data_IF_894628528557
#
_entry.id   IF_894628528557
#
_cell.length_a   1.000
_cell.length_b   1.000
_cell.length_c   1.000
_cell.angle_alpha   90.00
_cell.angle_beta   90.00
_cell.angle_gamma   90.00
#
_symmetry.space_group_name_H-M   'P 1'
#
loop_
_entity.id
_entity.type
_entity.pdbx_description
1 polymer ?
#
# COMPACT_ATOMS: atom_id res chain seq x y z
N UNK A 1 27.17 -31.23 35.08
CA UNK A 1 26.56 -29.91 35.72
C UNK A 1 26.95 -28.77 34.02
N UNK A 2 25.46 -29.40 32.93
CA UNK A 2 25.59 -28.67 32.52
C UNK A 2 24.14 -27.79 32.39
N UNK A 3 24.62 -26.66 32.42
CA UNK A 3 23.60 -25.34 32.83
C UNK A 3 23.04 -25.18 31.36
N UNK A 4 21.36 -25.16 31.43
CA UNK A 4 20.52 -24.89 30.54
C UNK A 4 19.99 -23.87 30.40
N UNK A 5 20.91 -22.72 29.55
CA UNK A 5 20.62 -21.63 28.94
C UNK A 5 19.20 -21.59 28.19
N UNK A 6 17.77 -21.59 29.06
CA UNK A 6 16.48 -21.64 28.32
C UNK A 6 16.56 -20.04 28.05
N UNK A 7 16.49 -19.59 26.97
CA UNK A 7 16.46 -17.80 25.96
C UNK A 7 15.18 -18.37 25.14
N UNK A 8 14.27 -18.20 26.18
CA UNK A 8 12.73 -18.11 25.48
C UNK A 8 12.61 -16.16 25.78
N UNK A 9 13.17 -15.41 25.00
CA UNK A 9 12.89 -14.03 24.90
C UNK A 9 11.71 -13.99 24.01
N UNK A 10 10.70 -14.60 24.02
CA UNK A 10 9.29 -13.97 23.15
C UNK A 10 9.03 -12.84 23.39
N UNK A 11 9.14 -11.53 22.82
CA UNK A 11 8.48 -10.55 22.80
C UNK A 11 6.82 -10.70 23.11
N UNK A 12 6.10 -9.91 23.91
CA UNK A 12 5.13 -10.04 23.82
C UNK A 12 4.31 -9.90 22.30
N UNK A 13 3.73 -10.77 21.45
CA UNK A 13 3.05 -9.83 20.28
C UNK A 13 2.02 -8.84 21.20
N UNK A 14 2.41 -7.72 20.58
CA UNK A 14 1.74 -6.76 20.64
C UNK A 14 0.25 -6.29 19.89
N UNK A 15 -1.09 -6.45 20.44
CA UNK A 15 -1.94 -6.50 19.43
C UNK A 15 -1.86 -5.28 18.65
N UNK A 16 -2.87 -5.04 17.34
CA UNK A 16 -2.44 -4.75 16.54
C UNK A 16 -4.07 -3.91 16.03
N UNK A 17 -4.34 -2.62 16.46
CA UNK A 17 -5.34 -1.97 15.66
C UNK A 17 -5.46 -1.65 14.40
N UNK A 18 -5.90 -1.96 13.53
CA UNK A 18 -6.00 -1.69 12.34
C UNK A 18 -7.07 -0.63 11.59
N UNK A 19 -6.73 0.29 10.84
CA UNK A 19 -7.92 1.09 10.25
C UNK A 19 -9.11 -0.12 9.84
N UNK A 20 -10.60 0.41 9.75
CA UNK A 20 -11.22 -0.16 9.10
C UNK A 20 -11.54 -0.74 7.70
N UNK A 21 -11.86 -1.98 7.44
CA UNK A 21 -11.44 -2.61 6.30
C UNK A 21 -12.57 -2.60 5.16
N UNK A 22 -11.87 -1.95 4.22
CA UNK A 22 -12.14 -2.35 2.74
C UNK A 22 -12.27 -3.58 2.11
N UNK A 23 -13.59 -4.46 2.01
CA UNK A 23 -13.52 -5.44 1.10
C UNK A 23 -13.35 -5.52 -0.28
N UNK A 24 -12.20 -6.68 -1.19
CA UNK A 24 -12.65 -6.25 -2.48
C UNK A 24 -13.97 -6.21 -3.01
N UNK A 25 -14.08 -5.19 -3.78
CA UNK A 25 -15.04 -4.75 -4.55
C UNK A 25 -15.06 -4.66 -5.91
N UNK A 26 -15.93 -5.32 -6.75
CA UNK A 26 -15.82 -5.11 -8.42
C UNK A 26 -16.47 -4.20 -9.18
N UNK A 27 -15.75 -3.81 -10.43
CA UNK A 27 -15.66 -2.34 -10.65
C UNK A 27 -15.88 -2.64 -12.42
N UNK A 28 -16.65 -2.54 -12.90
CA UNK A 28 -16.84 -2.02 -14.31
C UNK A 28 -16.50 -0.55 -15.35
N UNK A 29 -16.49 0.17 -14.12
CA UNK A 29 -16.34 1.47 -14.92
C UNK A 29 -14.62 2.28 -13.75
N UNK A 30 -13.76 2.71 -14.71
CA UNK A 30 -12.80 2.69 -14.41
C UNK A 30 -12.62 4.26 -13.56
N UNK A 31 -13.74 4.92 -13.61
CA UNK A 31 -13.97 6.40 -13.28
C UNK A 31 -14.04 5.69 -11.54
N UNK A 32 -15.56 5.10 -11.38
CA UNK A 32 -15.57 4.11 -9.70
C UNK A 32 -14.56 3.71 -9.17
N UNK A 33 -13.84 3.18 -9.96
CA UNK A 33 -12.82 2.10 -9.35
C UNK A 33 -11.58 2.92 -8.73
N UNK A 34 -11.57 4.31 -9.51
CA UNK A 34 -10.44 5.06 -9.33
C UNK A 34 -10.83 5.95 -7.55
N UNK A 35 -12.22 6.28 -7.92
CA UNK A 35 -13.14 7.02 -7.12
C UNK A 35 -12.90 5.98 -5.46
N UNK A 36 -12.83 4.66 -5.82
CA UNK A 36 -12.73 4.01 -4.70
C UNK A 36 -11.48 3.63 -4.05
N UNK A 37 -10.60 3.89 -4.80
CA UNK A 37 -8.83 4.21 -4.43
C UNK A 37 -8.24 4.89 -3.71
N UNK A 38 -9.40 6.12 -4.05
CA UNK A 38 -8.83 7.81 -3.32
C UNK A 38 -9.81 7.34 -2.04
N UNK A 39 -10.74 6.94 -1.88
CA UNK A 39 -11.94 6.62 -0.78
C UNK A 39 -11.00 6.22 0.08
N UNK A 40 -10.72 4.92 -0.20
CA UNK A 40 -9.59 3.35 0.35
C UNK A 40 -8.22 4.46 1.21
N UNK A 41 -7.73 4.97 0.41
CA UNK A 41 -6.66 5.89 0.55
C UNK A 41 -6.41 6.87 1.36
N UNK A 42 -7.50 7.76 1.83
CA UNK A 42 -8.06 8.74 2.38
C UNK A 42 -8.77 8.34 3.75
N UNK A 43 -9.04 7.54 3.81
CA UNK A 43 -9.86 6.86 5.19
C UNK A 43 -8.62 6.37 5.85
N UNK A 44 -7.80 5.54 5.25
CA UNK A 44 -6.33 5.06 6.33
C UNK A 44 -5.47 6.07 6.10
N UNK A 45 -5.04 6.88 5.79
CA UNK A 45 -4.11 7.72 5.95
C UNK A 45 -4.61 8.68 7.29
N UNK A 46 -6.12 9.11 6.97
CA UNK A 46 -6.74 9.93 8.08
C UNK A 46 -6.53 9.34 9.20
N UNK A 47 -6.76 7.79 8.96
CA UNK A 47 -6.76 6.79 10.67
C UNK A 47 -5.82 7.13 10.84
N UNK A 48 -4.44 6.93 10.31
CA UNK A 48 -3.28 7.26 10.67
C UNK A 48 -2.85 8.16 10.97
N UNK A 49 -3.11 9.60 10.84
CA UNK A 49 -2.96 10.71 11.55
C UNK A 49 -4.07 11.25 12.33
N UNK A 50 -4.78 10.76 12.50
CA UNK A 50 -5.63 10.55 13.90
C UNK A 50 -5.27 10.38 14.81
N UNK A 51 -4.77 8.88 14.65
CA UNK A 51 -4.20 8.40 15.66
C UNK A 51 -2.64 9.10 15.93
N UNK A 52 -1.99 9.30 14.87
CA UNK A 52 -0.94 10.28 15.66
C UNK A 52 -1.24 11.42 16.20
N UNK A 53 -2.38 11.90 15.96
CA UNK A 53 -2.39 13.32 16.64
C UNK A 53 -3.09 12.91 18.25
N UNK A 54 -3.83 11.79 18.43
CA UNK A 54 -3.96 11.10 19.65
C UNK A 54 -2.86 11.16 20.98
N UNK A 55 -1.70 10.41 19.98
CA UNK A 55 -0.38 9.85 20.81
C UNK A 55 0.11 11.53 21.34
N UNK A 56 0.07 12.71 19.94
CA UNK A 56 0.65 13.73 20.71
C UNK A 56 -0.20 14.77 21.53
N UNK A 57 -1.52 14.31 21.90
CA UNK A 57 -2.05 14.64 22.65
C UNK A 57 -1.84 13.89 24.20
N UNK A 58 -0.78 12.89 24.05
CA UNK A 58 -0.83 12.09 25.53
C UNK A 58 -2.13 10.96 25.41
N UNK A 59 -2.69 10.63 24.69
CA UNK A 59 -3.78 9.48 25.02
C UNK A 59 -3.01 8.53 25.00
N UNK A 60 -3.40 7.43 26.23
CA UNK A 60 -2.08 5.86 25.88
C UNK A 60 -2.51 5.04 24.76
N UNK A 61 -1.24 4.77 24.18
CA UNK A 61 -2.06 4.14 22.85
C UNK A 61 -1.14 3.00 23.44
N UNK A 62 -1.52 1.45 23.88
CA UNK A 62 -1.16 0.33 24.17
C UNK A 62 -1.07 -0.56 23.45
N UNK A 63 -1.96 -0.56 22.03
CA UNK A 63 -1.95 -0.87 20.93
C UNK A 63 -0.87 -0.44 19.43
N UNK A 64 -0.39 -1.54 18.93
CA UNK A 64 -0.04 -0.85 17.62
C UNK A 64 -1.18 -0.37 16.61
N UNK A 65 -0.67 0.69 15.25
CA UNK A 65 -1.84 1.15 14.62
C UNK A 65 -1.32 0.51 13.44
N UNK A 66 -2.02 0.30 12.85
CA UNK A 66 -1.91 0.00 11.25
C UNK A 66 -2.98 0.32 10.33
N UNK A 67 -2.33 0.90 9.12
CA UNK A 67 -3.37 1.02 8.16
C UNK A 67 -2.94 0.53 6.57
N UNK A 68 -3.82 -0.01 5.85
CA UNK A 68 -2.83 -0.72 4.67
C UNK A 68 -3.43 0.46 3.29
N UNK A 69 -2.04 0.08 2.27
CA UNK A 69 -2.44 0.94 0.57
C UNK A 69 -3.81 0.02 -0.03
N UNK A 70 -4.43 1.18 -0.45
CA UNK A 70 -5.45 0.24 -1.40
C UNK A 70 -4.49 -0.29 -2.31
N UNK A 71 -5.28 -1.73 -2.91
CA UNK A 71 -4.84 -2.57 -4.14
C UNK A 71 -5.70 -2.39 -5.34
N UNK A 72 -5.29 -2.40 -6.59
CA UNK A 72 -6.22 -3.00 -8.09
C UNK A 72 -5.68 -4.29 -8.08
N UNK A 73 -7.01 -5.10 -8.76
CA UNK A 73 -6.41 -6.67 -9.21
C UNK A 73 -7.49 -6.73 -10.44
N UNK A 74 -6.67 -7.33 -11.40
CA UNK A 74 -7.66 -8.36 -12.29
C UNK A 74 -7.14 -9.83 -12.21
N UNK A 75 -8.59 -10.83 -12.73
CA UNK A 75 -8.28 -12.20 -12.85
C UNK A 75 -8.44 -11.93 -14.20
N UNK A 76 -7.44 -13.07 -15.06
CA UNK A 76 -7.83 -13.41 -16.24
C UNK A 76 -7.92 -14.66 -16.43
N UNK A 77 -8.60 -15.21 -17.11
CA UNK A 77 -8.67 -16.89 -17.78
C UNK A 77 -7.79 -16.95 -18.90
N UNK A 78 -7.40 -16.33 -19.98
CA UNK A 78 -7.01 -16.25 -21.39
C UNK A 78 -6.55 -15.68 -21.74
N UNK A 79 -5.08 -16.31 -22.53
CA UNK A 79 -3.88 -15.44 -22.97
C UNK A 79 -4.64 -14.68 -24.48
N UNK A 80 -5.33 -13.43 -23.96
CA UNK A 80 -6.12 -12.74 -25.36
C UNK A 80 -4.73 -12.30 -26.29
N UNK A 81 -5.14 -12.84 -27.59
CA UNK A 81 -4.16 -11.91 -28.65
C UNK A 81 -4.47 -10.63 -28.78
N UNK A 82 -3.25 -9.83 -28.50
CA UNK A 82 -3.16 -8.74 -28.27
C UNK A 82 -3.51 -7.62 -29.44
N UNK A 83 -4.18 -6.99 -30.31
CA UNK A 83 -3.73 -5.82 -31.38
C UNK A 83 -2.67 -5.00 -30.68
N UNK A 84 -1.48 -5.53 -31.38
CA UNK A 84 0.24 -5.25 -30.94
C UNK A 84 0.27 -3.49 -30.94
N UNK A 85 -0.50 -2.67 -31.19
CA UNK A 85 -0.37 -1.53 -31.32
C UNK A 85 -0.09 -0.46 -30.37
N UNK A 86 -0.78 -0.91 -29.24
CA UNK A 86 -0.28 -0.21 -27.98
C UNK A 86 0.83 -1.30 -27.06
N UNK A 87 1.86 -0.31 -26.51
CA UNK A 87 2.61 -1.46 -25.42
C UNK A 87 2.66 -1.46 -24.09
N UNK A 88 0.96 -1.17 -23.89
CA UNK A 88 0.39 -0.98 -22.64
C UNK A 88 -0.39 -1.05 -22.66
N UNK A 89 -1.36 -1.29 -21.20
CA UNK A 89 -2.97 -1.81 -21.00
C UNK A 89 -3.14 -3.14 -20.88
N UNK A 90 -2.37 -4.21 -20.61
CA UNK A 90 -2.50 -5.73 -21.04
C UNK A 90 -1.29 -6.15 -19.85
N UNK A 91 -1.83 -7.24 -19.54
CA UNK A 91 -1.20 -8.25 -18.44
C UNK A 91 -0.78 -9.24 -19.56
N UNK A 92 0.49 -10.27 -19.12
CA UNK A 92 1.28 -10.92 -19.77
C UNK A 92 0.67 -12.54 -20.02
N UNK A 93 -0.35 -12.97 -19.44
CA UNK A 93 -0.94 -13.89 -19.49
C UNK A 93 -2.56 -14.56 -18.04
N UNK A 94 -3.25 -15.52 -18.30
CA UNK A 94 -3.84 -15.61 -17.32
C UNK A 94 -3.46 -15.57 -15.61
N UNK A 95 -3.96 -15.35 -14.92
CA UNK A 95 -3.95 -15.49 -13.64
C UNK A 95 -3.96 -14.23 -12.94
N UNK A 96 -3.94 -14.04 -12.12
CA UNK A 96 -4.33 -13.04 -10.86
C UNK A 96 -3.22 -12.01 -11.05
N UNK A 97 -3.34 -10.68 -11.52
CA UNK A 97 -2.17 -9.65 -11.18
C UNK A 97 -2.63 -8.64 -10.72
N UNK A 98 -1.90 -8.10 -9.97
CA UNK A 98 -2.55 -7.23 -8.54
C UNK A 98 -1.39 -5.89 -8.61
N UNK A 99 -2.09 -4.50 -7.75
CA UNK A 99 -0.72 -3.33 -7.36
C UNK A 99 -1.28 -2.58 -5.95
N UNK A 100 -0.43 -2.48 -5.62
CA UNK A 100 -0.60 -1.61 -4.47
C UNK A 100 -0.73 -0.30 -4.90
N UNK A 101 -1.51 0.77 -4.46
CA UNK A 101 -1.72 2.41 -5.23
C UNK A 101 -1.15 2.81 -3.47
N UNK A 102 -0.45 3.98 -4.31
CA UNK A 102 -0.63 5.39 -3.49
C UNK A 102 -0.66 6.82 -4.26
N UNK A 103 -1.43 7.57 -3.25
CA UNK A 103 -1.57 9.02 -4.28
C UNK A 103 -2.56 8.87 -5.56
N UNK A 104 -3.71 8.02 -5.36
CA UNK A 104 -4.49 7.93 -6.31
C UNK A 104 -5.24 9.17 -6.32
N UNK A 105 -5.73 10.28 -5.88
CA UNK A 105 -5.51 11.74 -5.93
C UNK A 105 -4.68 12.08 -7.35
N UNK A 106 -3.39 11.87 -6.89
CA UNK A 106 -2.75 12.51 -7.89
C UNK A 106 -1.94 12.12 -8.83
N UNK A 107 -1.93 10.73 -8.96
CA UNK A 107 -2.24 9.97 -10.48
C UNK A 107 -3.77 9.11 -10.89
N UNK A 108 -4.84 10.40 -10.78
CA UNK A 108 -6.15 9.87 -10.99
C UNK A 108 -6.39 9.58 -12.62
N UNK A 109 -6.02 10.49 -13.19
CA UNK A 109 -5.89 10.93 -14.83
C UNK A 109 -5.12 9.41 -15.61
N UNK A 110 -3.84 9.08 -14.73
CA UNK A 110 -3.32 7.97 -15.46
C UNK A 110 -3.98 6.59 -14.76
N UNK A 111 -4.14 6.33 -13.71
CA UNK A 111 -4.89 5.50 -13.03
C UNK A 111 -6.65 5.52 -13.89
N UNK A 112 -7.10 6.08 -14.03
CA UNK A 112 -8.46 6.00 -15.18
C UNK A 112 -8.56 5.57 -16.47
N UNK A 113 -7.03 6.21 -17.04
CA UNK A 113 -6.21 5.73 -18.36
C UNK A 113 -6.33 3.91 -18.31
N UNK A 114 -5.49 3.53 -17.48
CA UNK A 114 -4.98 2.08 -17.57
C UNK A 114 -6.04 1.58 -17.04
N UNK A 115 -6.42 1.50 -16.09
CA UNK A 115 -8.05 0.63 -16.01
C UNK A 115 -8.59 0.90 -16.73
N UNK A 116 -9.39 1.66 -17.72
CA UNK A 116 -10.21 1.49 -18.84
C UNK A 116 -9.63 0.42 -20.11
N UNK A 117 -8.50 0.62 -20.21
CA UNK A 117 -7.41 -0.09 -21.33
C UNK A 117 -7.61 -1.44 -20.75
N UNK A 118 -7.16 -1.70 -19.68
CA UNK A 118 -7.33 -2.98 -18.53
C UNK A 118 -8.82 -3.83 -19.05
N UNK A 119 -9.48 -2.72 -18.63
CA UNK A 119 -11.06 -3.64 -18.62
C UNK A 119 -11.27 -4.19 -20.16
N UNK A 120 -11.33 -2.37 -20.89
CA UNK A 120 -11.29 -3.08 -22.53
C UNK A 120 -10.93 -4.18 -23.46
N UNK A 121 -9.83 -4.12 -23.08
CA UNK A 121 -8.49 -5.23 -23.51
C UNK A 121 -8.71 -6.54 -22.92
N UNK A 122 -9.20 -6.70 -22.05
CA UNK A 122 -9.88 -8.41 -21.17
C UNK A 122 -10.83 -8.44 -21.34
N UNK A 123 -11.88 -7.59 -21.66
CA UNK A 123 -13.10 -8.14 -21.19
C UNK A 123 -13.75 -8.76 -19.88
N UNK A 124 -12.91 -8.03 -19.00
CA UNK A 124 -12.83 -8.54 -17.70
C UNK A 124 -13.37 -7.84 -16.43
N UNK A 125 -14.03 -7.20 -14.92
CA UNK A 125 -13.93 -6.36 -14.09
C UNK A 125 -12.97 -6.29 -13.51
N UNK A 126 -12.60 -5.14 -12.46
CA UNK A 126 -11.12 -5.01 -12.18
C UNK A 126 -11.84 -5.04 -10.45
N UNK A 127 -11.22 -5.37 -9.78
CA UNK A 127 -11.30 -5.31 -8.54
C UNK A 127 -10.41 -4.20 -7.23
N UNK A 128 -11.13 -3.67 -6.60
CA UNK A 128 -10.39 -2.70 -5.15
C UNK A 128 -11.05 -3.04 -4.21
N UNK A 129 -9.88 -2.49 -3.61
CA UNK A 129 -9.89 -3.06 -1.89
C UNK A 129 -8.78 -2.93 -1.19
N UNK A 130 -8.61 -2.78 0.35
CA UNK A 130 -7.55 -3.52 1.06
C UNK A 130 -6.08 -4.15 0.62
N UNK A 131 -5.21 -3.89 0.45
CA UNK A 131 -4.08 -4.65 0.00
C UNK A 131 -3.87 -5.23 1.58
N UNK A 132 -2.09 -6.39 1.78
CA UNK A 132 -1.79 -6.67 3.24
C UNK A 132 -0.63 -5.96 3.23
N UNK A 133 -0.21 -4.72 2.21
CA UNK A 133 1.29 -3.72 2.31
C UNK A 133 0.76 -2.65 3.25
N UNK A 134 1.16 -2.74 4.34
CA UNK A 134 1.49 -1.17 5.41
C UNK A 134 1.60 0.37 4.99
N UNK A 135 0.71 1.17 5.09
CA UNK A 135 1.44 2.51 5.12
C UNK A 135 2.22 2.61 6.07
N UNK A 136 3.29 2.79 6.17
CA UNK A 136 4.52 3.37 7.03
C UNK A 136 3.55 5.15 7.70
N UNK A 137 3.60 5.50 8.62
CA UNK A 137 3.12 7.03 8.95
C UNK A 137 3.93 8.21 8.19
N UNK A 138 5.27 8.20 8.21
CA UNK A 138 5.67 9.26 7.23
C UNK A 138 4.63 9.38 5.66
N UNK A 139 4.10 8.67 5.11
CA UNK A 139 3.36 8.76 4.21
C UNK A 139 2.54 9.00 4.11
N UNK A 140 1.59 9.16 5.53
CA UNK A 140 0.42 9.48 5.88
C UNK A 140 0.51 10.97 5.71
N UNK A 141 1.41 11.56 5.56
CA UNK A 141 1.71 13.53 5.50
C UNK A 141 2.35 13.97 4.50
N UNK A 142 1.17 14.16 3.55
CA UNK A 142 1.66 14.84 1.80
C UNK A 142 1.66 16.09 1.73
N UNK A 143 0.78 16.91 2.91
CA UNK A 143 0.64 18.47 2.90
C UNK A 143 1.80 19.23 3.69
N UNK A 144 3.41 18.35 4.06
CA UNK A 144 4.02 18.96 4.88
C UNK A 144 4.04 19.44 6.33
N UNK A 145 3.08 18.78 6.63
CA UNK A 145 3.24 18.68 8.31
C UNK A 145 4.19 17.74 9.44
N UNK A 146 4.96 17.29 8.23
CA UNK A 146 6.01 16.60 8.47
C UNK A 146 7.52 16.84 9.42
N UNK A 147 7.45 18.79 9.81
CA UNK A 147 8.66 19.07 10.48
C UNK A 147 7.74 19.51 11.87
N UNK A 148 6.69 19.63 12.06
CA UNK A 148 5.82 19.58 13.71
C UNK A 148 5.94 18.36 14.29
N UNK A 149 5.82 17.10 13.19
CA UNK A 149 5.34 15.89 14.11
C UNK A 149 6.92 15.60 14.44
N UNK A 150 8.00 15.88 13.99
CA UNK A 150 9.31 15.46 14.08
C UNK A 150 9.46 15.82 15.44
N UNK A 151 9.74 16.78 15.76
CA UNK A 151 9.96 17.56 16.97
C UNK A 151 9.16 17.01 18.24
N UNK A 152 7.91 16.67 18.26
CA UNK A 152 6.87 16.23 18.69
C UNK A 152 7.13 14.68 19.19
N UNK A 153 7.44 14.16 18.38
CA UNK A 153 7.71 12.96 18.61
C UNK A 153 9.02 12.82 19.12
N UNK A 154 10.05 13.26 18.91
CA UNK A 154 10.83 13.18 20.18
C UNK A 154 10.99 13.43 21.61
N UNK A 155 9.98 13.51 21.83
CA UNK A 155 9.11 13.92 23.38
C UNK A 155 8.52 12.87 23.93
N UNK A 156 8.05 12.05 22.61
CA UNK A 156 7.36 10.70 23.19
C UNK A 156 8.31 9.60 24.14
N UNK A 157 8.08 8.89 25.01
CA UNK A 157 8.16 8.01 25.86
C UNK A 157 8.85 6.72 25.35
N UNK A 158 8.27 6.56 23.91
CA UNK A 158 8.15 5.42 23.22
C UNK A 158 8.68 5.55 21.94
N UNK A 159 9.57 4.97 21.23
CA UNK A 159 10.10 5.06 19.75
C UNK A 159 8.33 4.70 18.73
N UNK A 160 8.51 5.41 17.78
CA UNK A 160 7.39 5.55 16.88
C UNK A 160 7.22 3.90 16.15
N UNK A 161 8.14 3.78 16.00
CA UNK A 161 8.58 2.38 15.33
C UNK A 161 7.82 0.74 16.20
N UNK A 162 7.68 1.62 17.55
CA UNK A 162 6.86 0.41 18.33
C UNK A 162 5.31 0.48 18.23
N UNK A 163 5.02 1.94 17.72
CA UNK A 163 3.45 2.50 17.90
C UNK A 163 2.91 2.09 16.42
N UNK A 164 3.67 2.62 15.07
CA UNK A 164 3.40 2.82 13.85
C UNK A 164 4.43 2.01 13.09
N UNK A 165 3.78 1.44 11.58
CA UNK A 165 4.54 1.05 11.01
C UNK A 165 5.76 2.62 10.11
N UNK A 166 6.82 2.01 9.73
CA UNK A 166 7.84 3.01 9.30
C UNK A 166 8.42 2.51 8.05
N UNK A 167 8.76 3.36 7.00
CA UNK A 167 9.32 3.12 6.12
C UNK A 167 10.43 1.99 6.37
N UNK A 168 10.77 0.75 5.09
CA UNK A 168 11.57 -0.65 5.02
C UNK A 168 12.29 -0.22 3.75
N UNK A 169 13.46 -0.27 3.89
CA UNK A 169 14.16 -0.35 2.51
C UNK A 169 14.08 -1.56 1.78
N UNK A 170 13.50 -2.99 2.28
CA UNK A 170 13.41 -4.15 1.56
C UNK A 170 12.39 -4.37 0.87
N UNK A 171 11.67 -3.58 1.42
CA UNK A 171 9.70 -3.67 0.29
C UNK A 171 10.06 -2.68 -0.48
N UNK A 172 10.80 -1.59 -0.56
CA UNK A 172 10.58 -0.26 -1.49
C UNK A 172 12.15 -0.38 -2.49
N UNK A 173 11.90 -1.91 -3.46
CA UNK A 173 12.56 -2.10 -4.23
C UNK A 173 12.50 -2.23 -5.54
N UNK A 174 13.18 -2.23 -6.38
CA UNK A 174 12.99 -1.87 -7.92
C UNK A 174 12.77 -3.71 -8.58
N UNK A 175 12.39 -4.66 -7.89
CA UNK A 175 12.55 -5.88 -8.52
C UNK A 175 11.76 -6.15 -9.61
N UNK A 176 10.23 -5.81 -9.70
CA UNK A 176 9.40 -5.42 -10.81
C UNK A 176 9.82 -5.12 -11.71
N UNK A 177 10.69 -3.33 -12.17
CA UNK A 177 10.59 -2.94 -12.74
C UNK A 177 12.49 -3.29 -13.93
N UNK A 178 13.08 -3.98 -12.74
CA UNK A 178 14.01 -4.90 -13.17
C UNK A 178 14.23 -6.28 -13.66
N UNK A 179 13.01 -6.66 -13.74
CA UNK A 179 12.29 -8.23 -14.55
C UNK A 179 12.55 -9.92 -13.32
N UNK A 180 13.35 -9.29 -12.06
CA UNK A 180 13.70 -9.99 -11.06
C UNK A 180 12.47 -10.07 -9.83
N UNK A 181 11.29 -10.08 -10.33
CA UNK A 181 10.21 -10.23 -9.27
C UNK A 181 9.47 -11.38 -9.60
N UNK A 182 9.92 -12.70 -8.22
CA UNK A 182 9.30 -13.60 -8.37
C UNK A 182 8.19 -13.86 -7.67
N UNK A 183 7.12 -14.17 -7.95
CA UNK A 183 5.51 -13.88 -7.10
C UNK A 183 5.58 -14.95 -5.82
N UNK A 184 5.83 -14.80 -4.68
CA UNK A 184 5.37 -16.11 -3.88
C UNK A 184 4.10 -16.93 -3.63
N UNK A 185 3.41 -15.81 -4.10
CA UNK A 185 1.74 -16.67 -3.49
C UNK A 185 0.84 -16.47 -5.25
N UNK A 186 1.96 -16.58 -6.26
CA UNK A 186 1.04 -16.92 -7.31
C UNK A 186 0.39 -15.34 -8.17
N UNK A 187 0.17 -14.35 -7.66
CA UNK A 187 -0.36 -13.17 -8.03
C UNK A 187 1.00 -12.14 -8.38
N UNK A 188 0.52 -11.95 -9.71
CA UNK A 188 1.81 -11.40 -10.88
C UNK A 188 1.27 -9.99 -10.68
N UNK A 189 2.54 -9.11 -10.74
CA UNK A 189 2.51 -7.78 -10.59
C UNK A 189 1.61 -6.71 -11.99
N UNK A 190 0.72 -6.20 -11.28
CA UNK A 190 -0.12 -5.50 -12.38
C UNK A 190 0.45 -3.53 -12.72
N UNK A 191 1.87 -3.42 -11.94
CA UNK A 191 2.30 -1.89 -12.42
C UNK A 191 3.54 -2.42 -12.00
N UNK A 192 5.03 -1.43 -12.34
CA UNK A 192 5.98 -1.68 -12.34
C UNK A 192 6.96 -0.99 -11.12
N UNK A 193 6.03 -0.55 -10.26
CA UNK A 193 6.49 0.11 -9.01
C UNK A 193 4.87 -0.33 -7.74
N UNK A 194 5.68 -0.66 -6.52
CA UNK A 194 4.34 -0.94 -5.99
C UNK A 194 4.43 0.65 -4.57
N UNK A 195 3.46 0.57 -3.97
CA UNK A 195 2.98 1.96 -3.36
C UNK A 195 4.26 2.57 -2.31
N UNK A 196 5.14 1.67 -1.65
CA UNK A 196 5.90 1.97 -1.13
C UNK A 196 6.80 2.51 -1.68
N UNK A 197 7.53 1.91 -2.98
CA UNK A 197 8.32 2.12 -3.71
C UNK A 197 7.81 3.53 -4.60
N UNK A 198 6.60 4.12 -5.02
CA UNK A 198 6.12 5.43 -5.22
C UNK A 198 6.44 6.18 -4.17
N UNK A 199 5.77 6.20 -2.96
CA UNK A 199 6.36 6.63 -2.18
C UNK A 199 7.38 7.66 -1.68
N UNK A 200 8.31 6.34 -1.53
CA UNK A 200 9.55 7.18 -1.62
C UNK A 200 9.95 7.85 -2.75
N UNK A 201 10.03 7.81 -3.85
CA UNK A 201 10.35 8.17 -5.09
C UNK A 201 9.57 9.97 -4.86
N UNK A 202 8.30 9.87 -4.64
CA UNK A 202 7.61 11.22 -4.06
C UNK A 202 8.48 12.00 -3.50
N UNK A 203 8.40 11.26 -2.11
CA UNK A 203 9.56 11.93 -1.27
C UNK A 203 11.16 12.72 -1.64
N UNK A 204 11.59 11.71 -2.32
CA UNK A 204 12.75 12.10 -2.66
C UNK A 204 12.53 13.21 -4.04
N UNK A 205 11.45 13.14 -4.31
CA UNK A 205 11.43 14.13 -5.79
C UNK A 205 11.26 15.78 -5.48
N UNK A 206 10.91 15.49 -3.70
CA UNK A 206 10.51 17.00 -3.16
C UNK A 206 11.99 17.77 -2.47
N UNK A 207 12.61 16.68 -2.37
CA UNK A 207 13.77 17.82 -1.52
C UNK A 207 14.73 17.92 -2.67
#
# INVERSE_FOLDING_TARGET
>A
MSTSYNSDFQQPVRRTRCAPSHPLEVFTDAGKAVDRLIEIFEDNTAFLRAQFQDLLEGKEITERVRAVYPQVRIVTDSHIRLDSRLSYGFVSGPGTHASTITRPDLFQNYLRTQLSLLMSNHDVPIQVGDSDMPIPLHFAFYDGTHVEGGAAAAELDRPLADIFDLPDLTVMDDSIANGTYEPADGVMPLASFTAPRVDYSLHRLQH
#
